data_IF_800732651267
#
_entry.id   IF_800732651267
#
_cell.length_a   1.000
_cell.length_b   1.000
_cell.length_c   1.000
_cell.angle_alpha   90.00
_cell.angle_beta   90.00
_cell.angle_gamma   90.00
#
_symmetry.space_group_name_H-M   'P 1'
#
loop_
_entity.id
_entity.type
_entity.pdbx_description
1 polymer ?
#
# COMPACT_ATOMS: atom_id res chain seq x y z
N UNK A 1 -4.50 -4.24 5.94
CA UNK A 1 -3.69 -3.06 7.37
C UNK A 1 -3.02 -2.16 7.09
N UNK A 2 -2.79 -0.98 7.25
CA UNK A 2 -2.30 0.09 7.26
C UNK A 2 -1.04 0.02 8.22
N UNK A 3 0.23 -0.70 7.48
CA UNK A 3 1.13 -0.86 8.14
C UNK A 3 2.66 0.06 9.06
N UNK A 4 2.40 1.06 8.20
CA UNK A 4 2.87 2.57 8.82
C UNK A 4 2.24 3.62 8.27
N UNK A 5 2.50 5.07 8.60
CA UNK A 5 2.17 6.39 8.18
C UNK A 5 3.11 7.45 8.75
N UNK A 6 3.44 7.94 7.50
CA UNK A 6 4.54 8.96 7.52
C UNK A 6 3.73 10.18 7.18
N UNK A 7 4.24 11.23 8.24
CA UNK A 7 3.73 12.83 7.67
C UNK A 7 5.10 13.73 7.44
N UNK A 8 5.16 14.18 6.28
CA UNK A 8 6.11 14.63 5.66
C UNK A 8 6.41 16.13 5.38
N UNK A 9 7.10 17.70 5.20
CA UNK A 9 6.66 18.86 4.45
C UNK A 9 7.10 17.98 3.47
N UNK A 10 6.68 18.87 2.63
CA UNK A 10 7.13 18.80 0.87
C UNK A 10 7.92 20.04 0.62
N UNK A 11 7.82 21.22 1.19
CA UNK A 11 9.54 21.68 0.52
C UNK A 11 10.64 21.09 1.00
N UNK A 12 10.84 20.81 2.35
CA UNK A 12 11.99 19.99 3.04
C UNK A 12 12.46 18.93 2.79
N UNK A 13 11.10 18.28 2.62
CA UNK A 13 11.46 16.38 2.95
C UNK A 13 11.64 16.22 4.35
N UNK A 14 11.12 16.51 4.79
CA UNK A 14 11.13 16.43 6.24
C UNK A 14 10.46 15.96 6.93
N UNK A 15 10.63 14.64 7.57
CA UNK A 15 9.81 13.44 8.02
C UNK A 15 9.39 14.00 10.04
N UNK A 16 8.30 14.83 10.14
CA UNK A 16 7.69 15.46 11.15
C UNK A 16 7.02 14.44 11.96
N UNK A 17 6.72 13.35 11.95
CA UNK A 17 6.03 12.08 12.61
C UNK A 17 5.66 10.81 11.48
N UNK A 18 6.58 10.01 12.15
CA UNK A 18 6.48 8.20 11.49
C UNK A 18 5.59 7.85 12.61
N UNK A 19 4.86 7.08 12.56
CA UNK A 19 3.48 5.93 13.03
C UNK A 19 4.03 4.32 12.49
N UNK A 20 4.20 3.20 13.35
CA UNK A 20 4.36 1.96 12.63
C UNK A 20 3.51 1.09 13.62
N UNK A 21 1.93 0.79 12.84
CA UNK A 21 1.35 -0.38 13.51
C UNK A 21 1.65 -1.94 13.06
N UNK A 22 1.97 -2.27 12.22
CA UNK A 22 2.39 -3.83 11.74
C UNK A 22 3.84 -3.63 11.97
N UNK A 23 4.44 -4.83 10.80
CA UNK A 23 5.94 -5.18 10.57
C UNK A 23 6.81 -4.68 9.68
N UNK A 24 6.16 -3.73 9.00
CA UNK A 24 6.58 -2.99 7.78
C UNK A 24 7.90 -2.07 8.62
N UNK A 25 9.25 -2.03 8.08
CA UNK A 25 9.95 -0.84 8.89
C UNK A 25 11.03 -0.81 8.19
N UNK A 26 10.52 0.68 7.54
CA UNK A 26 10.78 1.37 6.54
C UNK A 26 11.61 2.91 7.16
N UNK A 27 12.99 3.13 6.62
CA UNK A 27 13.96 3.87 7.34
C UNK A 27 13.18 5.53 7.20
N UNK A 28 12.86 6.26 8.11
CA UNK A 28 11.95 7.79 7.68
C UNK A 28 12.80 8.41 7.10
N UNK A 29 13.79 8.42 6.75
CA UNK A 29 14.76 9.44 5.96
C UNK A 29 14.84 8.70 4.42
N UNK A 30 15.33 7.81 4.40
CA UNK A 30 14.94 6.58 3.09
C UNK A 30 13.60 7.13 2.39
N UNK A 31 12.68 6.47 3.17
CA UNK A 31 11.14 6.84 2.40
C UNK A 31 10.85 8.63 2.63
N UNK A 32 11.39 9.25 3.28
CA UNK A 32 11.14 10.72 3.11
C UNK A 32 12.01 10.96 1.64
N UNK A 33 13.33 10.92 1.44
CA UNK A 33 14.00 11.46 0.57
C UNK A 33 13.26 11.27 -0.66
N UNK A 34 12.88 9.45 -0.77
CA UNK A 34 12.30 8.73 -1.96
C UNK A 34 10.83 9.47 -2.30
N UNK A 35 10.21 9.93 -1.48
CA UNK A 35 8.97 10.29 -1.76
C UNK A 35 8.70 11.64 -2.60
N UNK A 36 9.87 12.35 -1.49
CA UNK A 36 10.22 13.99 -1.93
C UNK A 36 10.65 14.26 -3.53
N UNK A 37 11.53 13.34 -4.01
CA UNK A 37 12.03 12.98 -5.10
C UNK A 37 10.82 12.96 -6.33
N UNK A 38 10.67 11.81 -6.00
CA UNK A 38 8.99 11.01 -6.27
C UNK A 38 7.70 12.00 -6.35
N UNK A 39 7.33 13.23 -5.69
CA UNK A 39 6.45 13.94 -5.83
C UNK A 39 7.07 15.34 -6.76
N UNK A 40 8.23 15.58 -6.93
CA UNK A 40 8.87 16.88 -7.14
C UNK A 40 8.92 16.54 -8.62
N UNK A 41 9.50 15.02 -9.32
CA UNK A 41 9.79 14.56 -10.00
C UNK A 41 7.56 14.45 -11.07
N UNK A 42 6.97 14.13 -10.06
CA UNK A 42 5.65 13.84 -10.99
C UNK A 42 5.06 15.54 -11.07
N UNK A 43 5.40 16.30 -10.40
CA UNK A 43 5.08 17.91 -10.33
C UNK A 43 5.77 18.35 -11.66
N UNK A 44 6.35 17.92 -11.85
CA UNK A 44 7.35 18.13 -13.46
C UNK A 44 6.60 17.75 -14.59
N UNK A 45 6.34 16.59 -14.15
CA UNK A 45 5.49 15.60 -15.72
C UNK A 45 3.91 16.02 -16.11
N UNK A 46 3.30 16.61 -15.00
CA UNK A 46 2.35 16.93 -14.74
C UNK A 46 1.51 17.86 -14.46
N UNK A 47 0.83 18.51 -15.44
CA UNK A 47 -0.01 20.06 -15.28
C UNK A 47 -0.93 19.95 -13.89
N UNK A 48 -1.37 18.60 -13.34
CA UNK A 48 -2.40 17.97 -12.31
C UNK A 48 -2.43 17.11 -11.81
N UNK A 49 -1.68 15.72 -12.62
CA UNK A 49 -1.86 14.47 -11.67
C UNK A 49 -0.69 13.97 -10.73
N UNK A 50 -1.20 14.36 -9.60
CA UNK A 50 -0.29 13.98 -8.48
C UNK A 50 -0.79 12.61 -8.24
N UNK A 51 0.81 12.32 -7.90
CA UNK A 51 0.99 10.49 -7.33
C UNK A 51 0.01 10.41 -6.04
N UNK A 52 -0.82 9.33 -6.42
CA UNK A 52 -1.63 8.86 -5.76
C UNK A 52 -1.17 7.38 -4.66
N UNK A 53 -0.65 6.98 -5.41
CA UNK A 53 -0.65 5.43 -4.88
C UNK A 53 0.98 4.49 -6.05
N UNK A 54 1.47 4.31 -5.29
CA UNK A 54 3.08 3.96 -5.64
C UNK A 54 2.96 1.80 -5.39
N UNK A 55 2.91 1.75 -6.44
CA UNK A 55 2.86 -0.08 -6.26
C UNK A 55 4.47 -0.58 -6.51
N UNK A 56 4.39 -1.49 -4.98
CA UNK A 56 5.41 -2.14 -5.08
C UNK A 56 5.84 -3.99 -5.10
N UNK A 57 4.66 -4.07 -5.59
CA UNK A 57 4.46 -6.25 -5.64
C UNK A 57 3.85 -5.77 -4.36
N UNK A 58 4.46 -6.22 -3.12
CA UNK A 58 4.22 -6.24 -2.46
C UNK A 58 3.35 -5.59 -0.90
N UNK A 59 3.31 -4.37 -1.66
CA UNK A 59 2.40 -3.70 -1.02
C UNK A 59 2.28 -2.21 -1.69
N UNK A 60 1.17 -1.43 -1.55
CA UNK A 60 1.22 -0.11 -2.03
C UNK A 60 2.03 0.75 -1.10
N UNK A 61 2.17 2.25 -1.21
CA UNK A 61 2.80 3.50 -0.47
C UNK A 61 1.13 3.91 -1.07
N UNK A 62 0.65 4.41 -0.32
CA UNK A 62 -0.32 5.54 -0.73
C UNK A 62 -0.38 6.83 -0.28
N UNK A 63 -0.56 7.93 -0.90
CA UNK A 63 -0.33 9.25 -0.56
C UNK A 63 -1.27 10.27 -0.74
N UNK A 64 -1.18 10.85 0.18
CA UNK A 64 -2.46 12.35 0.33
C UNK A 64 -1.41 13.78 0.12
N UNK A 65 -1.48 14.53 -0.49
CA UNK A 65 -0.58 15.83 -0.60
C UNK A 65 -1.44 16.89 -1.12
N UNK A 66 -1.94 17.44 0.37
CA UNK A 66 -2.79 19.08 0.63
C UNK A 66 -1.41 19.86 1.24
N UNK A 67 -1.36 20.91 0.55
CA UNK A 67 -0.62 22.55 0.75
C UNK A 67 0.74 21.87 1.01
N UNK A 68 1.26 22.45 2.06
CA UNK A 68 2.76 21.99 2.40
C UNK A 68 3.37 20.46 3.09
N UNK A 69 1.94 19.57 2.84
CA UNK A 69 2.37 18.35 4.11
C UNK A 69 1.79 17.04 3.22
N UNK A 70 2.56 16.57 3.27
CA UNK A 70 2.40 14.67 2.52
C UNK A 70 2.17 13.79 3.62
N UNK A 71 1.31 13.29 3.39
CA UNK A 71 1.18 12.27 4.30
C UNK A 71 1.11 10.62 3.62
N UNK A 72 2.16 9.64 3.64
CA UNK A 72 2.06 8.58 3.37
C UNK A 72 1.75 7.52 4.30
N UNK A 73 1.29 6.21 3.49
CA UNK A 73 1.44 5.33 4.37
C UNK A 73 1.45 3.63 3.76
N UNK A 74 2.18 2.97 4.16
CA UNK A 74 2.50 1.43 3.77
C UNK A 74 1.25 0.71 4.23
N UNK A 75 0.49 0.24 3.12
CA UNK A 75 -0.69 -0.78 2.92
C UNK A 75 -0.42 -2.14 2.31
N UNK A 76 -0.80 -2.94 2.84
CA UNK A 76 -1.05 -4.41 2.19
C UNK A 76 -2.11 -4.60 0.87
N UNK A 77 -1.30 -5.43 -0.19
CA UNK A 77 -2.02 -5.57 -0.82
C UNK A 77 -3.38 -5.98 -0.83
N UNK A 78 -3.51 -6.66 -0.12
CA UNK A 78 -4.81 -7.37 0.07
C UNK A 78 -5.93 -6.54 1.06
N UNK A 79 -5.40 -5.00 0.99
CA UNK A 79 -6.64 -3.92 1.44
C UNK A 79 -6.48 -2.93 0.59
N UNK A 80 -8.30 -2.22 0.81
CA UNK A 80 -8.97 -1.23 0.03
C UNK A 80 -7.84 -0.04 0.12
N UNK A 81 -7.15 0.06 -1.19
CA UNK A 81 -5.80 1.94 -1.07
C UNK A 81 -7.24 2.48 -1.39
N UNK A 82 -7.89 2.70 -1.59
CA UNK A 82 -9.09 3.91 -1.96
C UNK A 82 -9.42 3.89 -0.06
N UNK A 83 -10.20 3.16 0.41
CA UNK A 83 -10.20 3.22 1.77
C UNK A 83 -9.15 4.03 2.86
N UNK A 84 -7.80 3.37 2.52
CA UNK A 84 -6.36 3.69 3.05
C UNK A 84 -6.45 5.55 2.66
N UNK A 85 -6.59 5.47 1.58
CA UNK A 85 -5.95 7.13 0.66
C UNK A 85 -7.17 8.11 1.06
N UNK A 86 -8.57 7.59 1.53
CA UNK A 86 -9.56 8.25 1.94
C UNK A 86 -9.30 8.59 3.87
N UNK A 87 -8.95 7.69 4.27
CA UNK A 87 -7.99 7.94 5.96
C UNK A 87 -6.58 9.01 5.86
N UNK A 88 -6.03 8.60 4.69
CA UNK A 88 -4.84 9.64 4.90
C UNK A 88 -5.65 11.02 4.91
N UNK A 89 -6.24 11.24 3.46
CA UNK A 89 -6.65 12.46 3.27
C UNK A 89 -7.51 13.05 4.73
N UNK A 90 -8.13 12.43 5.04
CA UNK A 90 -8.97 12.81 6.62
C UNK A 90 -7.31 12.75 7.72
N UNK A 91 -6.27 12.34 7.95
CA UNK A 91 -5.12 12.58 8.62
C UNK A 91 -4.59 14.12 8.15
N UNK A 92 -4.38 14.02 6.95
CA UNK A 92 -3.81 15.43 6.50
C UNK A 92 -4.55 16.50 6.55
N UNK A 93 -5.83 16.16 6.23
CA UNK A 93 -6.94 17.40 6.44
C UNK A 93 -6.44 17.53 8.27
N UNK A 94 -6.68 17.01 9.19
CA UNK A 94 -6.61 17.23 10.83
C UNK A 94 -4.96 17.64 10.99
N UNK A 95 -3.92 17.56 10.30
CA UNK A 95 -2.30 17.72 10.47
C UNK A 95 -2.77 19.19 10.13
N UNK A 96 -3.08 19.18 8.93
CA UNK A 96 -3.21 20.88 8.22
C UNK A 96 -3.77 21.87 8.91
N UNK A 97 -4.74 21.25 9.44
CA UNK A 97 -5.50 21.95 10.31
C UNK A 97 -4.87 22.92 11.61
N UNK A 98 -4.08 21.67 12.47
CA UNK A 98 -4.07 22.00 13.85
C UNK A 98 -2.40 22.56 13.51
N UNK A 99 -1.63 22.25 12.38
CA UNK A 99 -0.39 22.61 12.05
C UNK A 99 0.20 23.18 10.90
N UNK A 100 -0.97 23.83 10.11
CA UNK A 100 -0.56 23.99 8.61
C UNK A 100 0.08 25.46 8.86
N UNK A 101 -0.50 26.40 9.35
CA UNK A 101 0.14 27.32 9.87
C UNK A 101 1.78 27.30 10.80
N UNK A 102 1.83 26.52 11.89
CA UNK A 102 3.15 26.55 12.12
C UNK A 102 3.83 26.00 11.26
N UNK A 103 3.84 25.12 10.60
CA UNK A 103 4.75 24.96 9.38
C UNK A 103 5.50 26.14 8.37
N UNK A 104 4.40 27.23 8.33
CA UNK A 104 5.04 28.39 7.60
C UNK A 104 6.18 28.81 8.24
N UNK A 105 6.53 29.23 9.67
CA UNK A 105 7.86 29.52 10.39
C UNK A 105 8.21 28.44 11.14
N UNK A 106 8.37 27.30 11.07
CA UNK A 106 8.87 26.15 11.44
C UNK A 106 10.26 25.88 11.24
N UNK A 107 10.41 26.16 13.01
CA UNK A 107 12.32 25.79 13.35
C UNK A 107 12.90 24.46 13.25
N UNK A 108 12.18 23.29 13.08
CA UNK A 108 12.92 22.27 13.02
C UNK A 108 11.88 21.30 14.40
N UNK A 109 11.86 21.87 15.32
CA UNK A 109 11.29 21.44 16.55
C UNK A 109 10.19 20.44 16.28
N UNK A 110 10.40 18.87 16.56
CA UNK A 110 9.28 18.01 16.46
C UNK A 110 8.47 17.73 17.65
N UNK A 111 8.92 17.97 18.78
CA UNK A 111 7.92 18.14 19.94
C UNK A 111 6.09 18.45 19.80
N UNK A 112 6.02 19.00 19.14
CA UNK A 112 4.75 20.13 18.81
C UNK A 112 3.87 18.70 18.43
N UNK A 113 4.52 18.24 17.37
CA UNK A 113 3.78 16.91 16.79
C UNK A 113 3.25 15.79 17.41
N UNK A 114 4.18 15.39 18.55
CA UNK A 114 4.10 14.35 19.31
C UNK A 114 2.43 14.23 19.36
N UNK A 115 1.84 15.35 19.94
CA UNK A 115 1.07 15.14 20.71
C UNK A 115 -0.35 14.95 19.78
N UNK A 116 0.15 14.92 18.33
CA UNK A 116 -0.72 14.11 17.06
C UNK A 116 -1.02 12.81 17.03
N UNK A 117 0.46 12.27 17.79
CA UNK A 117 0.26 10.69 17.79
C UNK A 117 -1.22 9.79 17.97
N UNK A 118 -1.78 10.44 19.40
CA UNK A 118 -3.19 9.95 19.43
C UNK A 118 -4.03 10.10 18.93
N UNK A 119 -4.19 11.68 18.02
CA UNK A 119 -5.12 11.80 16.69
C UNK A 119 -4.87 10.86 15.63
N UNK A 120 -3.86 10.74 15.46
CA UNK A 120 -3.53 9.56 13.81
C UNK A 120 -4.06 8.24 14.20
N UNK A 121 -3.60 7.47 15.78
CA UNK A 121 -4.29 6.17 15.78
C UNK A 121 -5.50 6.17 16.17
N UNK A 122 -6.55 7.50 16.41
CA UNK A 122 -7.95 7.10 16.50
C UNK A 122 -8.45 7.58 15.04
N UNK A 123 -7.96 8.65 13.91
CA UNK A 123 -8.33 8.07 12.64
C UNK A 123 -7.90 6.61 11.91
N UNK A 124 -6.63 6.59 11.97
CA UNK A 124 -6.19 5.44 11.15
C UNK A 124 -6.84 3.94 12.22
N UNK A 125 -7.55 4.02 13.21
CA UNK A 125 -8.22 2.85 13.87
C UNK A 125 -6.99 1.72 14.20
N UNK A 126 -5.89 2.44 14.55
CA UNK A 126 -4.51 1.38 15.09
C UNK A 126 -3.85 0.93 13.68
N UNK A 127 -4.41 1.41 12.47
CA UNK A 127 -3.82 0.66 11.56
C UNK A 127 -4.65 -0.06 10.42
N UNK A 128 -6.20 0.16 11.00
CA UNK A 128 -6.92 -0.76 10.88
C UNK A 128 -8.30 0.01 9.92
N UNK A 129 -8.22 1.34 9.77
CA UNK A 129 -9.29 1.94 9.10
C UNK A 129 -9.31 1.49 7.78
N UNK A 130 -8.25 1.10 7.17
CA UNK A 130 -8.39 0.35 5.67
C UNK A 130 -8.82 -1.62 5.55
N UNK A 131 -8.69 -1.97 6.73
CA UNK A 131 -9.02 -3.33 6.87
C UNK A 131 -10.64 -3.50 6.39
N UNK A 132 -10.27 -4.45 4.99
CA UNK A 132 -11.43 -4.56 4.32
C UNK A 132 -11.82 -5.83 3.82
N UNK A 133 -12.21 -6.70 3.87
CA UNK A 133 -11.70 -8.20 4.01
C UNK A 133 -11.50 -8.25 2.02
N UNK A 134 -10.80 -7.89 1.30
CA UNK A 134 -10.58 -8.73 0.11
C UNK A 134 -10.35 -9.94 0.13
N UNK A 135 -10.99 -10.52 -1.12
CA UNK A 135 -11.16 -12.07 -1.46
C UNK A 135 -9.79 -12.26 -1.79
N UNK A 136 -9.08 -13.22 -0.99
CA UNK A 136 -7.74 -13.16 -1.84
C UNK A 136 -7.54 -14.80 -1.85
N UNK A 137 -7.17 -15.65 -2.92
CA UNK A 137 -6.81 -16.90 -3.36
C UNK A 137 -5.67 -17.71 -2.69
N UNK A 138 -6.35 -18.36 -1.77
CA UNK A 138 -5.33 -19.61 -0.66
C UNK A 138 -5.16 -21.02 -1.06
N UNK A 139 -4.32 -21.29 -2.10
CA UNK A 139 -4.08 -23.00 -1.92
C UNK A 139 -4.13 -23.59 -0.59
N UNK A 140 -4.96 -24.71 -0.84
CA UNK A 140 -5.23 -25.55 0.16
C UNK A 140 -3.45 -26.61 -0.02
N UNK A 141 -2.74 -26.40 0.94
CA UNK A 141 -1.49 -27.17 0.56
C UNK A 141 -0.41 -26.80 -0.45
N UNK A 142 0.34 -27.83 -0.89
CA UNK A 142 1.26 -27.64 -2.01
C UNK A 142 0.87 -28.15 -3.19
N UNK A 143 1.00 -27.59 -4.18
CA UNK A 143 0.87 -27.68 -5.74
C UNK A 143 1.85 -28.52 -6.33
N UNK A 144 2.21 -29.49 -6.73
CA UNK A 144 3.57 -30.08 -7.06
C UNK A 144 3.86 -30.03 -8.75
N UNK A 145 4.84 -29.82 -9.18
CA UNK A 145 5.28 -29.70 -10.39
C UNK A 145 4.89 -31.29 -11.32
N UNK A 146 4.58 -32.09 -10.83
CA UNK A 146 4.80 -33.39 -10.90
C UNK A 146 3.52 -33.24 -12.08
N UNK A 147 2.06 -32.45 -11.52
CA UNK A 147 0.81 -32.29 -12.52
C UNK A 147 1.03 -31.86 -13.84
N UNK A 148 2.18 -30.78 -14.11
CA UNK A 148 2.47 -29.76 -15.02
C UNK A 148 2.95 -31.00 -15.82
N UNK A 149 3.90 -31.68 -15.57
CA UNK A 149 4.43 -33.30 -16.57
C UNK A 149 3.76 -34.28 -16.66
N UNK A 150 2.44 -34.55 -15.90
CA UNK A 150 1.09 -35.55 -16.24
C UNK A 150 0.48 -34.79 -17.18
N UNK A 151 0.68 -33.86 -17.78
CA UNK A 151 -0.36 -32.75 -18.51
C UNK A 151 -1.42 -32.71 -18.03
N UNK A 152 -1.78 -32.48 -16.67
CA UNK A 152 -2.98 -32.45 -15.65
C UNK A 152 -2.78 -30.96 -15.26
N UNK A 153 -1.97 -30.32 -15.36
CA UNK A 153 -1.62 -28.66 -15.28
C UNK A 153 -1.07 -28.02 -16.57
N UNK A 154 -1.39 -26.77 -16.69
CA UNK A 154 -0.25 -26.22 -17.48
C UNK A 154 0.33 -25.21 -17.06
N UNK A 155 1.85 -24.93 -16.96
CA UNK A 155 2.72 -24.18 -16.76
C UNK A 155 2.38 -22.63 -16.24
N UNK A 156 1.50 -22.10 -16.72
CA UNK A 156 0.61 -21.04 -16.28
C UNK A 156 -0.10 -21.18 -15.30
N UNK A 157 -0.85 -22.04 -15.25
CA UNK A 157 -1.92 -22.55 -14.25
C UNK A 157 -0.93 -22.85 -12.60
N UNK A 158 -0.31 -23.12 -13.07
CA UNK A 158 0.73 -24.17 -11.57
C UNK A 158 1.90 -22.52 -11.70
N UNK A 159 1.80 -22.17 -12.36
CA UNK A 159 2.93 -20.70 -12.28
C UNK A 159 1.77 -19.85 -11.23
N UNK A 160 0.65 -19.71 -11.44
CA UNK A 160 -0.33 -18.40 -10.66
C UNK A 160 -0.77 -19.36 -9.57
N UNK A 161 -0.77 -20.99 -9.96
CA UNK A 161 -0.93 -21.75 -8.19
C UNK A 161 0.15 -21.17 -7.12
N UNK A 162 1.47 -21.22 -7.49
CA UNK A 162 2.75 -20.80 -6.63
C UNK A 162 1.93 -19.41 -6.10
N UNK A 163 1.29 -18.47 -6.41
CA UNK A 163 1.27 -17.31 -5.97
C UNK A 163 -0.18 -17.02 -5.36
N UNK A 164 -0.89 -18.23 -5.21
CA UNK A 164 -2.02 -18.25 -4.44
C UNK A 164 -1.53 -18.63 -2.66
N UNK A 165 -0.96 -17.52 -2.11
CA UNK A 165 -0.55 -17.77 -0.90
C UNK A 165 -1.09 -16.68 0.15
N UNK A 166 -2.84 -16.22 -0.13
CA UNK A 166 -3.41 -15.40 0.69
C UNK A 166 -2.92 -13.69 0.94
N UNK A 167 -2.21 -13.76 0.09
CA UNK A 167 -1.39 -11.89 0.11
C UNK A 167 -1.68 -11.18 -1.22
N UNK A 168 -2.09 -11.77 -2.08
CA UNK A 168 -2.01 -11.19 -3.25
C UNK A 168 -3.77 -11.41 -4.16
N UNK A 169 -3.88 -10.48 -4.43
CA UNK A 169 -5.30 -10.07 -5.24
C UNK A 169 -4.85 -10.74 -7.13
N UNK A 170 -6.05 -10.82 -7.74
CA UNK A 170 -6.29 -11.65 -8.49
C UNK A 170 -5.15 -10.63 -9.62
N UNK A 171 -5.98 -9.00 -9.16
CA UNK A 171 -4.96 -8.18 -10.25
C UNK A 171 -3.30 -8.30 -9.98
N UNK A 172 -3.01 -8.53 -8.33
CA UNK A 172 -1.42 -8.59 -8.23
C UNK A 172 -0.65 -10.10 -8.74
N UNK A 173 -1.38 -11.09 -8.85
CA UNK A 173 -0.91 -12.00 -9.41
C UNK A 173 -0.59 -11.87 -10.55
N UNK A 174 -1.47 -11.33 -11.60
CA UNK A 174 -1.75 -11.28 -13.09
C UNK A 174 -0.32 -10.01 -13.30
N UNK A 175 -0.47 -9.33 -12.64
CA UNK A 175 0.90 -8.23 -12.66
C UNK A 175 2.42 -8.41 -12.88
N UNK A 176 1.91 -9.34 -11.42
CA UNK A 176 3.58 -10.31 -11.00
C UNK A 176 3.90 -11.03 -12.06
N UNK A 177 3.17 -11.61 -12.88
CA UNK A 177 3.65 -12.74 -13.96
C UNK A 177 3.54 -12.07 -15.02
N UNK A 178 2.93 -10.98 -15.33
CA UNK A 178 3.02 -10.16 -16.48
C UNK A 178 1.72 -10.80 -17.78
N UNK A 179 1.08 -11.59 -17.25
CA UNK A 179 -0.27 -12.06 -17.63
C UNK A 179 -1.49 -11.20 -17.75
N UNK A 180 -2.56 -11.06 -18.63
CA UNK A 180 -3.56 -10.77 -18.66
C UNK A 180 -4.10 -11.50 -17.48
N UNK A 181 -5.59 -10.19 -17.18
CA UNK A 181 -6.36 -10.46 -15.40
C UNK A 181 -7.20 -12.18 -16.15
N UNK A 182 -7.81 -11.84 -17.59
CA UNK A 182 -8.86 -13.06 -18.32
C UNK A 182 -7.76 -14.48 -17.96
N UNK A 183 -6.74 -14.32 -18.28
CA UNK A 183 -5.46 -15.63 -17.75
C UNK A 183 -5.71 -16.23 -16.78
N UNK A 184 -5.47 -15.25 -15.87
CA UNK A 184 -4.84 -15.37 -14.40
C UNK A 184 -6.61 -16.05 -13.92
N UNK A 185 -8.00 -15.21 -14.10
CA UNK A 185 -9.16 -15.78 -13.90
C UNK A 185 -9.21 -16.90 -14.24
N UNK A 186 -8.88 -17.64 -15.68
CA UNK A 186 -8.85 -18.84 -16.04
C UNK A 186 -8.08 -20.30 -15.27
N UNK A 187 -7.18 -19.37 -14.71
CA UNK A 187 -6.17 -20.35 -14.13
C UNK A 187 -6.50 -20.97 -13.00
N UNK A 188 -7.29 -19.51 -12.15
CA UNK A 188 -7.61 -19.71 -10.14
C UNK A 188 -9.15 -20.55 -10.92
N UNK A 189 -10.20 -20.22 -11.92
CA UNK A 189 -11.03 -21.19 -11.80
C UNK A 189 -10.76 -22.47 -12.16
N UNK A 190 -9.75 -23.12 -12.85
CA UNK A 190 -9.10 -24.88 -12.90
C UNK A 190 -8.67 -24.95 -11.49
N UNK A 191 -7.92 -24.49 -10.74
CA UNK A 191 -7.85 -24.41 -9.12
C UNK A 191 -8.54 -24.75 -8.82
N UNK A 192 -9.91 -23.72 -8.60
CA UNK A 192 -10.93 -24.04 -7.78
C UNK A 192 -11.83 -25.67 -8.46
N UNK A 193 -11.99 -25.99 -9.69
CA UNK A 193 -12.23 -27.03 -10.15
C UNK A 193 -11.83 -27.93 -9.75
N UNK A 194 -10.40 -27.82 -9.35
CA UNK A 194 -9.36 -29.10 -8.92
C UNK A 194 -9.68 -29.43 -7.10
N UNK A 195 -11.01 -28.06 -6.98
CA UNK A 195 -10.78 -28.40 -4.94
C UNK A 195 -9.41 -28.00 -4.37
N UNK A 196 -8.97 -26.96 -5.07
CA UNK A 196 -7.12 -26.87 -4.22
C UNK A 196 -7.24 -25.72 -3.94
N UNK A 197 -8.05 -24.72 -4.49
CA UNK A 197 -7.80 -23.55 -4.07
C UNK A 197 -9.31 -23.19 -2.83
N UNK A 198 -8.74 -22.18 -2.32
CA UNK A 198 -9.80 -21.08 -0.75
C UNK A 198 -10.09 -20.04 -1.02
N UNK A 199 -10.44 -19.18 -0.47
CA UNK A 199 -10.75 -17.20 -1.19
C UNK A 199 -11.07 -16.98 0.31
#
# INVERSE_FOLDING_TARGET
MIQAVYILVADSGLCVLDRKYGQADMDPNLISGFLTALIQFGRELSDGNRVHVIDFGAFDICLSLKDNVIVAATVDKVDDGNAAMAVLSDVNNSFTNDYGSMLAQWDGNLEPFETFYKKLDVITKDGRASETKIVVPLLKGKVSPMLVRLGQMTQETYDVAKMCEGKLTVRDIADQLGHHLKEVQKSLNTLEDMKILDW
#
